data_IF_023293076057
#
_entry.id   IF_023293076057
#
_cell.length_a   1.000
_cell.length_b   1.000
_cell.length_c   1.000
_cell.angle_alpha   90.00
_cell.angle_beta   90.00
_cell.angle_gamma   90.00
#
_symmetry.space_group_name_H-M   'P 1'
#
loop_
_entity.id
_entity.type
_entity.pdbx_description
1 polymer ?
#
# COMPACT_ATOMS: atom_id res chain seq x y z
N UNK A 1 1.50 4.16 -11.68
CA UNK A 1 0.28 4.19 -10.13
C UNK A 1 -0.65 5.29 -10.91
N UNK A 2 0.13 6.46 -11.67
CA UNK A 2 -0.44 8.07 -11.84
C UNK A 2 -1.60 7.84 -12.03
N UNK A 3 -1.45 7.85 -13.79
CA UNK A 3 -2.92 7.19 -14.44
C UNK A 3 -4.46 6.99 -13.35
N UNK A 4 -3.66 6.03 -13.09
CA UNK A 4 -4.96 5.31 -12.33
C UNK A 4 -5.21 6.02 -10.76
N UNK A 5 -4.86 7.41 -10.47
CA UNK A 5 -5.41 7.78 -9.06
C UNK A 5 -5.08 8.96 -9.48
N UNK A 6 -5.12 9.68 -10.61
CA UNK A 6 -5.10 10.88 -10.99
C UNK A 6 -6.54 11.31 -10.20
N UNK A 7 -6.62 12.63 -10.05
CA UNK A 7 -7.55 13.72 -9.38
C UNK A 7 -8.69 12.77 -8.41
N UNK A 8 -7.96 11.77 -7.93
CA UNK A 8 -8.35 11.37 -6.65
C UNK A 8 -7.92 11.94 -5.04
N UNK A 9 -7.10 12.80 -5.26
CA UNK A 9 -6.86 13.75 -3.61
C UNK A 9 -6.30 12.79 -2.67
N UNK A 10 -5.38 11.83 -3.43
CA UNK A 10 -5.21 10.70 -2.42
C UNK A 10 -3.89 11.31 -1.13
N UNK A 11 -3.88 10.95 -0.06
CA UNK A 11 -2.71 11.34 0.77
C UNK A 11 -2.09 10.14 1.74
N UNK A 12 -1.23 10.60 2.82
CA UNK A 12 -0.61 9.55 3.18
C UNK A 12 -2.07 8.24 4.24
N UNK A 13 -2.56 8.91 4.59
CA UNK A 13 -3.61 9.14 5.56
C UNK A 13 -4.06 7.11 4.55
N UNK A 14 -4.54 7.64 3.42
CA UNK A 14 -5.92 6.98 2.42
C UNK A 14 -4.57 5.36 2.17
N UNK A 15 -3.04 5.97 1.99
CA UNK A 15 -2.60 5.02 1.55
C UNK A 15 -1.89 3.86 2.92
N UNK A 16 -1.38 4.26 3.67
CA UNK A 16 -1.23 3.98 5.37
C UNK A 16 -2.98 2.95 5.50
N UNK A 17 -3.98 3.43 5.24
CA UNK A 17 -4.74 2.56 5.78
C UNK A 17 -5.08 1.30 4.94
N UNK A 18 -4.97 1.70 3.54
CA UNK A 18 -4.84 0.31 2.61
C UNK A 18 -3.83 -1.19 2.68
N UNK A 19 -2.60 0.15 3.01
CA UNK A 19 -1.30 -1.05 3.29
C UNK A 19 -1.39 -1.61 4.95
N UNK A 20 -2.10 -1.15 5.65
CA UNK A 20 -2.20 -1.87 7.15
C UNK A 20 -3.46 -3.06 6.97
N UNK A 21 -4.31 -2.46 5.91
CA UNK A 21 -5.41 -3.65 5.79
C UNK A 21 -5.18 -4.77 4.78
N UNK A 22 -3.97 -4.38 3.95
CA UNK A 22 -3.35 -5.62 2.96
C UNK A 22 -2.48 -6.30 4.01
N UNK A 23 -1.80 -6.24 5.10
CA UNK A 23 -0.72 -6.61 6.42
C UNK A 23 -1.64 -7.53 7.00
N UNK A 24 -2.45 -6.93 7.57
CA UNK A 24 -3.63 -7.69 8.51
C UNK A 24 -4.69 -9.01 7.88
N UNK A 25 -4.75 -8.46 6.50
CA UNK A 25 -5.42 -9.76 5.91
C UNK A 25 -4.30 -10.41 5.73
N UNK A 26 -2.70 -10.37 5.16
CA UNK A 26 -1.65 -11.57 4.99
C UNK A 26 -1.54 -12.50 6.13
N UNK A 27 -1.46 -11.59 7.23
CA UNK A 27 -1.29 -12.22 8.75
C UNK A 27 -2.81 -13.01 8.96
N UNK A 28 -3.75 -12.67 8.60
CA UNK A 28 -5.17 -13.76 8.72
C UNK A 28 -4.59 -14.93 7.61
N UNK A 29 -4.19 -14.80 6.68
CA UNK A 29 -3.98 -15.95 5.85
C UNK A 29 -2.65 -16.89 5.99
N UNK A 30 -1.59 -16.37 7.42
CA UNK A 30 -0.65 -16.98 8.16
C UNK A 30 0.12 -16.89 6.74
N UNK A 31 0.53 -15.53 6.33
CA UNK A 31 1.89 -15.45 5.31
C UNK A 31 3.04 -15.04 6.37
N UNK A 32 3.84 -15.13 6.56
CA UNK A 32 5.49 -15.06 6.89
C UNK A 32 5.46 -13.38 6.95
N UNK A 33 5.77 -12.77 8.40
CA UNK A 33 6.11 -11.49 8.35
C UNK A 33 7.57 -11.05 7.46
N UNK A 34 8.56 -11.87 7.13
CA UNK A 34 9.37 -11.86 5.67
C UNK A 34 8.53 -11.45 4.19
N UNK A 35 7.79 -12.53 4.00
CA UNK A 35 7.09 -12.07 2.65
C UNK A 35 5.72 -10.41 2.86
N UNK A 36 5.65 -10.69 4.17
CA UNK A 36 4.26 -9.49 4.34
C UNK A 36 5.77 -8.15 4.50
N UNK A 37 6.90 -7.91 4.75
CA UNK A 37 7.88 -7.14 4.99
C UNK A 37 8.34 -6.83 3.13
N UNK A 38 8.36 -7.76 2.58
CA UNK A 38 8.59 -7.84 1.06
C UNK A 38 7.74 -6.98 0.26
N UNK A 39 6.48 -7.55 0.08
CA UNK A 39 5.10 -7.08 0.09
C UNK A 39 4.74 -5.15 0.48
N UNK A 40 5.17 -4.79 1.69
CA UNK A 40 5.57 -3.26 1.77
C UNK A 40 6.24 -2.62 1.53
N UNK A 41 7.78 -3.03 1.01
CA UNK A 41 8.76 -2.44 0.67
C UNK A 41 8.27 -2.15 -0.76
N UNK A 42 7.70 -3.56 -1.79
CA UNK A 42 7.33 -2.91 -3.00
C UNK A 42 6.20 -2.00 -3.04
N UNK A 43 4.79 -1.87 -2.04
CA UNK A 43 4.46 -1.45 -2.49
C UNK A 43 4.53 -0.05 -1.97
N UNK A 44 5.35 0.62 -1.21
CA UNK A 44 5.98 1.99 -0.65
C UNK A 44 6.80 2.36 -1.20
N UNK A 45 7.34 1.38 -2.60
CA UNK A 45 8.14 2.32 -3.70
C UNK A 45 7.17 2.55 -4.48
N UNK A 46 6.16 2.08 -4.88
CA UNK A 46 5.02 3.14 -5.75
C UNK A 46 4.25 3.98 -5.26
N UNK A 47 4.31 4.63 -3.73
CA UNK A 47 3.45 5.49 -3.15
C UNK A 47 3.73 7.13 -3.89
N UNK A 48 4.98 7.18 -4.28
CA UNK A 48 4.52 9.20 -5.13
C UNK A 48 4.02 8.76 -6.43
N UNK A 49 3.66 7.12 -7.24
CA UNK A 49 3.11 7.59 -8.14
C UNK A 49 1.35 7.36 -7.47
N UNK A 50 1.14 6.98 -6.30
CA UNK A 50 -0.15 7.48 -5.89
C UNK A 50 -0.66 8.49 -5.50
N UNK A 51 -0.02 9.24 -4.52
CA UNK A 51 -0.85 10.52 -3.78
C UNK A 51 -0.45 11.55 -4.62
N UNK A 52 -1.60 12.05 -4.20
CA UNK A 52 -1.30 13.98 -5.09
C UNK A 52 -1.29 13.41 -6.66
N UNK A 53 -2.03 12.75 -7.49
CA UNK A 53 -1.83 12.59 -8.74
C UNK A 53 -2.96 13.17 -9.14
#
# INVERSE_FOLDING_TARGET
>A
MELAHKGMNLNDEHFGAIANHLAASLRKFKVSEEDINQVRVKLTGMKNDILYK
#
